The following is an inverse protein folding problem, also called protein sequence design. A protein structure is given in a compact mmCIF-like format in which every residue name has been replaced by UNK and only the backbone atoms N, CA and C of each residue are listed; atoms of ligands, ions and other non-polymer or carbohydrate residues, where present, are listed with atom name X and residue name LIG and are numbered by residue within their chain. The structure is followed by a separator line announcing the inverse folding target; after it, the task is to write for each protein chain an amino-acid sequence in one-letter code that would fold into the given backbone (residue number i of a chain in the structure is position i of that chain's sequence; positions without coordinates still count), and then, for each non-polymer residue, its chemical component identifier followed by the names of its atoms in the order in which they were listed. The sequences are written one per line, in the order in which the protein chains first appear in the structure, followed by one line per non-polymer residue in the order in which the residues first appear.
data_IF_170672612736
#
_entry.id   IF_170672612736
#
_cell.length_a   1.000
_cell.length_b   1.000
_cell.length_c   1.000
_cell.angle_alpha   90.00
_cell.angle_beta   90.00
_cell.angle_gamma   90.00
#
_symmetry.space_group_name_H-M   'P 1'
#
loop_
_entity.id
_entity.type
_entity.pdbx_description
1 polymer ?
#
# COMPACT_ATOMS: atom_id res chain seq x y z
N UNK A 1 75.89 -55.68 -27.20
CA UNK A 1 74.56 -55.38 -28.30
C UNK A 1 73.68 -56.05 -26.90
N UNK A 2 72.20 -55.38 -27.14
CA UNK A 2 71.00 -55.30 -27.02
C UNK A 2 71.27 -55.78 -24.93
N UNK A 3 70.59 -55.12 -24.03
CA UNK A 3 69.57 -55.63 -23.16
C UNK A 3 68.31 -53.93 -22.86
N UNK A 4 67.33 -54.93 -21.96
CA UNK A 4 66.10 -54.29 -22.66
C UNK A 4 65.74 -53.00 -20.89
N UNK A 5 64.55 -52.11 -21.25
CA UNK A 5 63.78 -51.85 -20.67
C UNK A 5 62.94 -51.98 -19.55
N UNK A 6 62.89 -51.36 -18.42
CA UNK A 6 61.98 -51.54 -17.39
C UNK A 6 61.02 -50.11 -17.50
N UNK A 7 59.90 -49.94 -17.41
CA UNK A 7 59.22 -48.41 -17.48
C UNK A 7 58.49 -49.19 -16.00
N UNK A 8 58.45 -47.90 -15.21
CA UNK A 8 57.57 -48.20 -14.13
C UNK A 8 56.66 -47.20 -14.73
N UNK A 9 55.37 -47.33 -14.21
CA UNK A 9 54.49 -46.20 -14.85
C UNK A 9 53.62 -45.77 -13.62
N UNK A 10 53.96 -44.46 -12.97
CA UNK A 10 53.81 -43.61 -12.38
C UNK A 10 52.29 -42.92 -12.81
N UNK A 11 50.96 -43.36 -11.81
CA UNK A 11 50.23 -43.52 -11.76
C UNK A 11 49.74 -41.82 -10.82
N UNK A 12 49.38 -40.36 -11.65
CA UNK A 12 49.19 -39.28 -10.61
C UNK A 12 47.91 -39.44 -11.02
N UNK A 13 47.06 -39.24 -9.90
CA UNK A 13 45.73 -38.89 -9.48
C UNK A 13 45.61 -37.37 -8.70
N UNK A 14 44.78 -36.55 -10.06
CA UNK A 14 44.70 -35.62 -10.41
C UNK A 14 43.11 -34.91 -9.42
N UNK A 15 43.70 -34.85 -7.94
CA UNK A 15 41.95 -34.50 -7.64
C UNK A 15 41.44 -33.02 -7.89
N UNK A 16 40.28 -32.84 -8.69
CA UNK A 16 40.08 -31.73 -9.14
C UNK A 16 38.76 -31.08 -8.04
N UNK A 17 39.33 -29.96 -7.26
CA UNK A 17 38.20 -29.20 -6.41
C UNK A 17 37.21 -28.59 -7.44
N UNK A 18 35.53 -28.83 -7.24
CA UNK A 18 34.88 -27.75 -8.30
C UNK A 18 34.46 -27.03 -7.25
N UNK A 19 35.06 -25.68 -7.44
CA UNK A 19 34.54 -24.66 -6.41
C UNK A 19 32.77 -24.32 -7.04
N UNK A 20 31.89 -24.76 -6.22
CA UNK A 20 30.71 -24.24 -6.78
C UNK A 20 30.21 -22.88 -6.60
N UNK A 21 30.11 -22.03 -7.21
CA UNK A 21 29.21 -20.63 -7.05
C UNK A 21 28.05 -20.57 -7.21
N UNK A 22 27.34 -21.39 -6.28
CA UNK A 22 25.35 -20.96 -6.51
C UNK A 22 25.66 -19.22 -6.66
N UNK A 23 24.78 -19.03 -7.58
CA UNK A 23 23.98 -18.06 -7.93
C UNK A 23 23.20 -18.04 -7.16
N UNK A 24 22.80 -16.72 -6.48
CA UNK A 24 20.93 -16.34 -5.53
C UNK A 24 20.10 -17.10 -6.14
N UNK A 25 19.25 -17.81 -5.78
CA UNK A 25 18.13 -17.88 -6.47
C UNK A 25 17.22 -16.75 -6.69
N UNK A 26 17.21 -16.00 -7.74
CA UNK A 26 16.21 -14.62 -8.22
C UNK A 26 14.62 -14.99 -7.90
N UNK A 27 13.95 -14.87 -6.54
CA UNK A 27 12.60 -15.08 -6.61
C UNK A 27 11.89 -15.03 -7.10
N UNK A 28 10.93 -15.78 -8.47
CA UNK A 28 9.99 -15.14 -9.78
C UNK A 28 9.41 -13.62 -9.08
N UNK A 29 9.22 -13.28 -10.25
CA UNK A 29 8.58 -12.17 -9.83
C UNK A 29 6.92 -12.54 -9.77
N UNK A 30 6.46 -11.39 -8.89
CA UNK A 30 5.04 -11.45 -8.61
C UNK A 30 4.46 -10.97 -9.91
N UNK A 31 2.90 -11.67 -10.20
CA UNK A 31 2.24 -10.64 -11.02
C UNK A 31 1.44 -9.75 -10.62
N UNK A 32 1.77 -8.87 -11.65
CA UNK A 32 1.06 -7.60 -11.28
C UNK A 32 -0.23 -7.39 -11.71
N UNK A 33 -1.25 -7.27 -11.46
CA UNK A 33 -2.52 -6.83 -12.02
C UNK A 33 -3.17 -5.60 -11.12
N UNK A 34 -3.71 -4.62 -11.95
CA UNK A 34 -4.32 -3.61 -11.99
C UNK A 34 -5.38 -3.35 -11.73
N UNK A 35 -6.07 -3.75 -11.04
CA UNK A 35 -7.39 -3.82 -10.42
C UNK A 35 -7.23 -3.56 -8.99
N UNK A 36 -8.63 -3.08 -8.57
CA UNK A 36 -8.85 -2.45 -6.92
C UNK A 36 -9.01 -4.02 -6.43
N UNK A 37 -9.97 -5.11 -6.99
CA UNK A 37 -10.77 -6.02 -6.57
C UNK A 37 -9.64 -7.11 -6.59
N UNK A 38 -8.43 -7.04 -6.86
CA UNK A 38 -7.29 -7.97 -7.29
C UNK A 38 -6.97 -8.65 -6.29
N UNK A 39 -7.21 -7.99 -4.91
CA UNK A 39 -7.01 -8.80 -3.40
C UNK A 39 -8.14 -9.88 -3.38
N UNK A 40 -9.26 -9.45 -3.80
CA UNK A 40 -10.56 -10.30 -3.29
C UNK A 40 -10.25 -11.89 -3.46
N UNK A 41 -9.56 -12.22 -4.46
CA UNK A 41 -9.79 -13.42 -4.27
C UNK A 41 -8.97 -14.43 -3.17
N UNK A 42 -7.88 -14.18 -2.82
CA UNK A 42 -6.88 -14.02 -1.62
C UNK A 42 -7.67 -14.22 -0.12
N UNK A 43 -8.33 -13.11 -0.41
CA UNK A 43 -9.21 -13.03 0.85
C UNK A 43 -10.25 -13.80 1.05
N UNK A 44 -10.81 -14.32 0.08
CA UNK A 44 -11.21 -15.76 -0.13
C UNK A 44 -10.79 -16.84 0.14
N UNK A 45 -9.40 -17.05 -0.09
CA UNK A 45 -8.70 -18.27 -0.24
C UNK A 45 -8.48 -18.66 1.60
N UNK A 46 -7.39 -17.76 1.77
CA UNK A 46 -6.57 -17.27 2.80
C UNK A 46 -7.06 -16.20 3.95
N UNK A 47 -8.41 -16.74 4.43
CA UNK A 47 -9.29 -15.51 5.62
C UNK A 47 -8.51 -14.95 6.52
N UNK A 48 -8.53 -13.34 6.37
CA UNK A 48 -7.61 -12.55 7.17
C UNK A 48 -5.74 -12.90 6.80
N UNK A 49 -5.94 -13.50 6.15
CA UNK A 49 -4.19 -13.89 5.49
C UNK A 49 -3.72 -12.43 5.33
N UNK A 50 -2.55 -12.75 4.55
CA UNK A 50 -1.50 -11.54 3.92
C UNK A 50 -1.67 -12.02 2.15
N UNK A 51 -1.26 -11.14 1.45
CA UNK A 51 -1.02 -10.98 0.09
C UNK A 51 0.28 -11.54 -0.21
N UNK A 52 0.68 -12.73 -1.46
CA UNK A 52 1.59 -13.36 -1.29
C UNK A 52 3.46 -11.57 -1.66
N UNK A 53 3.57 -11.56 -0.61
CA UNK A 53 4.90 -10.17 -1.11
C UNK A 53 4.64 -9.58 0.32
N UNK A 54 3.61 -9.43 1.09
CA UNK A 54 3.74 -8.45 2.13
C UNK A 54 3.58 -9.50 3.32
N UNK A 55 3.71 -8.37 4.32
CA UNK A 55 3.93 -8.86 6.04
C UNK A 55 4.69 -10.24 6.32
N UNK A 56 6.07 -9.90 5.60
CA UNK A 56 7.16 -10.73 5.34
C UNK A 56 7.64 -10.36 6.84
N UNK A 57 7.83 -11.02 7.69
CA UNK A 57 8.62 -10.16 9.24
C UNK A 57 9.97 -10.66 9.34
N UNK A 58 10.37 -11.12 8.00
CA UNK A 58 11.59 -11.42 8.12
C UNK A 58 12.37 -10.56 6.83
N UNK A 59 11.67 -9.80 6.60
CA UNK A 59 12.03 -8.89 5.25
C UNK A 59 13.15 -8.04 6.38
N UNK A 60 14.09 -8.07 5.29
CA UNK A 60 14.96 -6.69 5.68
C UNK A 60 15.47 -5.46 5.04
N UNK A 61 15.11 -4.33 5.32
CA UNK A 61 14.95 -2.93 3.96
C UNK A 61 16.49 -3.06 3.58
N UNK A 62 16.54 -2.92 2.21
CA UNK A 62 17.81 -2.62 1.36
C UNK A 62 18.12 -1.39 1.24
N UNK A 63 19.55 -0.81 1.38
CA UNK A 63 20.16 0.31 1.57
C UNK A 63 19.39 1.59 0.47
N UNK A 64 19.38 0.95 -1.10
CA UNK A 64 18.16 1.09 -2.01
C UNK A 64 16.76 2.01 -1.27
N UNK A 65 16.29 0.76 -0.79
CA UNK A 65 14.50 0.95 0.00
C UNK A 65 14.96 1.05 1.66
N UNK A 66 15.26 2.20 2.39
CA UNK A 66 16.06 1.66 3.64
C UNK A 66 14.54 1.38 4.70
N UNK A 67 13.49 2.27 4.10
CA UNK A 67 11.97 2.37 4.75
C UNK A 67 11.47 1.30 4.31
N UNK A 68 10.55 0.20 5.18
CA UNK A 68 9.45 -0.05 4.84
C UNK A 68 7.97 0.26 4.57
N UNK A 69 7.49 -0.13 3.12
CA UNK A 69 6.40 0.66 3.31
C UNK A 69 5.11 -0.18 3.56
N UNK A 70 4.32 0.47 4.35
CA UNK A 70 2.64 0.24 5.06
C UNK A 70 2.05 1.14 4.31
N UNK A 71 1.05 0.12 3.81
CA UNK A 71 -0.15 -0.06 3.27
C UNK A 71 -1.28 0.02 3.93
N UNK A 72 -2.55 1.18 3.71
CA UNK A 72 -3.46 1.53 4.61
C UNK A 72 -4.55 1.35 4.37
N UNK A 73 -4.96 0.82 4.33
CA UNK A 73 -6.50 0.47 3.23
C UNK A 73 -7.55 1.70 3.74
N UNK A 74 -8.86 1.94 2.55
CA UNK A 74 -9.67 2.74 2.65
C UNK A 74 -11.00 2.29 3.24
N UNK A 75 -11.94 2.91 3.67
CA UNK A 75 -12.86 2.81 4.69
C UNK A 75 -13.81 1.02 3.69
N UNK A 76 -14.35 -0.34 4.80
CA UNK A 76 -14.52 -1.09 4.00
C UNK A 76 -13.64 -1.84 3.53
N UNK A 77 -12.13 -1.93 2.89
CA UNK A 77 -11.03 -2.56 2.69
C UNK A 77 -10.34 -3.30 3.87
N UNK A 78 -9.39 -3.89 3.53
CA UNK A 78 -8.56 -4.44 4.28
C UNK A 78 -7.32 -5.19 3.76
N UNK A 79 -6.50 -5.37 4.56
CA UNK A 79 -4.80 -6.17 4.29
C UNK A 79 -4.38 -6.88 3.07
N UNK A 80 -5.88 -7.30 2.61
CA UNK A 80 -5.80 -7.84 1.08
C UNK A 80 -6.55 -7.15 -0.05
N UNK A 81 -8.06 -7.30 0.57
CA UNK A 81 -8.96 -6.89 -0.23
C UNK A 81 -8.47 -5.00 -1.32
N UNK A 82 -7.65 -4.55 -0.82
CA UNK A 82 -7.55 -3.48 -1.17
C UNK A 82 -6.71 -3.20 -1.82
N UNK A 83 -4.91 -4.20 -2.00
CA UNK A 83 -3.72 -3.84 -2.36
C UNK A 83 -3.28 -5.05 -3.10
N UNK A 84 -4.21 -5.62 -4.14
CA UNK A 84 -4.05 -6.73 -4.87
C UNK A 84 -2.94 -6.05 -5.96
N UNK A 85 -2.93 -4.86 -6.42
CA UNK A 85 -2.11 -4.26 -7.34
C UNK A 85 -1.03 -3.72 -6.91
N UNK A 86 -0.79 -3.29 -5.76
CA UNK A 86 0.35 -2.51 -4.59
C UNK A 86 1.53 -3.34 -4.14
N UNK A 87 1.02 -4.72 -3.68
CA UNK A 87 1.77 -5.55 -3.13
C UNK A 87 3.03 -6.10 -4.13
N UNK A 88 1.89 -7.14 -4.74
CA UNK A 88 3.22 -7.56 -5.86
C UNK A 88 4.34 -6.69 -6.35
N UNK A 89 3.23 -5.30 -7.04
CA UNK A 89 4.26 -4.38 -7.04
C UNK A 89 5.61 -3.65 -6.20
N UNK A 90 5.22 -3.54 -5.45
CA UNK A 90 6.25 -2.63 -4.11
C UNK A 90 7.31 -4.17 -4.34
N UNK A 91 6.69 -4.92 -4.14
CA UNK A 91 7.74 -6.01 -3.50
C UNK A 91 8.70 -6.57 -5.36
N UNK A 92 8.21 -6.64 -6.09
CA UNK A 92 9.34 -6.61 -7.00
C UNK A 92 10.28 -5.64 -7.13
N UNK A 93 10.14 -4.38 -6.93
CA UNK A 93 10.42 -3.22 -6.95
C UNK A 93 11.99 -3.25 -5.52
N UNK A 94 11.66 -4.24 -4.57
CA UNK A 94 12.44 -4.51 -3.60
C UNK A 94 12.08 -4.29 -2.55
N UNK A 95 11.07 -3.66 -2.27
CA UNK A 95 10.29 -3.14 -1.11
C UNK A 95 10.11 -3.89 0.26
N UNK A 96 10.49 -3.73 1.41
CA UNK A 96 9.55 -5.07 2.22
C UNK A 96 8.01 -3.73 3.01
N UNK A 97 7.09 -4.99 1.92
CA UNK A 97 6.03 -4.52 1.95
C UNK A 97 4.91 -4.85 3.29
N UNK A 98 4.04 -4.08 4.21
CA UNK A 98 3.39 -4.42 5.20
C UNK A 98 2.21 -4.09 5.07
N UNK A 99 1.04 -4.57 5.28
CA UNK A 99 -0.38 -4.19 5.12
C UNK A 99 -1.46 -5.10 6.41
N UNK A 100 -1.91 -3.78 7.08
CA UNK A 100 -2.85 -3.98 8.37
C UNK A 100 -4.20 -4.16 7.99
N UNK A 101 -5.34 -5.26 8.43
CA UNK A 101 -6.94 -4.13 8.61
C UNK A 101 -6.86 -3.88 10.10
N UNK A 102 -7.37 -2.73 9.69
CA UNK A 102 -7.82 -1.56 10.88
C UNK A 102 -9.10 -1.05 11.20
N UNK A 103 -9.54 -1.22 11.98
CA UNK A 103 -10.93 -0.62 12.09
C UNK A 103 -12.02 -1.33 12.09
N UNK A 104 -11.86 -3.03 11.73
CA UNK A 104 -12.74 -3.78 11.93
C UNK A 104 -13.44 -4.10 12.82
N UNK A 105 -14.55 -4.67 12.87
CA UNK A 105 -15.62 -5.17 13.96
C UNK A 105 -15.09 -5.99 14.76
N UNK A 106 -14.79 -5.99 15.66
CA UNK A 106 -13.88 -6.30 17.06
C UNK A 106 -14.86 -7.59 17.20
N UNK A 107 -14.06 -9.00 17.47
CA UNK A 107 -14.90 -10.37 17.25
C UNK A 107 -15.80 -10.94 16.48
N UNK A 108 -16.37 -9.93 15.40
CA UNK A 108 -17.10 -10.29 14.22
C UNK A 108 -15.93 -12.08 13.43
N UNK A 109 -17.03 -12.61 12.39
CA UNK A 109 -16.64 -13.92 12.57
C UNK A 109 -16.34 -13.75 11.04
N UNK A 110 -15.58 -14.32 10.41
CA UNK A 110 -15.34 -13.83 8.58
C UNK A 110 -16.46 -14.48 7.81
N UNK A 111 -17.00 -13.63 7.16
CA UNK A 111 -16.16 -12.89 6.37
C UNK A 111 -16.81 -11.25 6.38
N UNK A 112 -17.12 -10.60 7.51
CA UNK A 112 -17.19 -9.54 8.53
C UNK A 112 -16.00 -9.07 9.33
N UNK A 113 -15.27 -9.96 9.27
CA UNK A 113 -14.39 -9.65 10.42
C UNK A 113 -12.77 -9.06 8.98
N UNK A 114 -13.31 -9.19 7.63
CA UNK A 114 -12.11 -8.75 6.73
C UNK A 114 -12.58 -7.31 6.10
N UNK A 115 -13.98 -6.58 7.09
CA UNK A 115 -14.53 -5.23 6.52
C UNK A 115 -13.61 -4.53 7.73
N UNK A 116 -12.55 -3.91 7.53
CA UNK A 116 -11.63 -2.72 7.87
C UNK A 116 -12.40 -1.41 7.85
N UNK A 117 -12.03 -0.33 8.68
CA UNK A 117 -11.73 0.77 8.29
C UNK A 117 -13.33 1.25 9.06
N UNK A 118 -14.19 0.56 9.61
CA UNK A 118 -15.47 0.50 10.45
C UNK A 118 -15.66 1.34 11.55
N UNK A 119 -14.43 1.19 12.64
CA UNK A 119 -14.74 1.77 13.58
C UNK A 119 -14.06 2.88 14.02
N UNK A 120 -13.73 3.57 14.71
CA UNK A 120 -13.50 4.91 15.49
C UNK A 120 -11.92 5.17 14.73
N UNK A 121 -11.90 6.11 13.91
CA UNK A 121 -10.66 6.50 13.57
C UNK A 121 -9.46 6.77 14.39
N UNK A 122 -9.88 7.21 15.58
CA UNK A 122 -8.81 7.47 16.56
C UNK A 122 -8.15 5.79 17.42
N UNK A 123 -9.24 5.23 17.35
CA UNK A 123 -8.76 4.23 17.67
C UNK A 123 -8.00 3.47 16.49
N UNK A 124 -8.54 2.93 15.39
CA UNK A 124 -7.58 3.08 14.12
C UNK A 124 -6.29 3.09 13.98
N UNK A 125 -6.37 4.61 14.49
CA UNK A 125 -4.74 5.11 14.46
C UNK A 125 -4.19 4.85 15.50
N UNK A 126 -4.81 4.49 16.91
CA UNK A 126 -3.75 3.49 17.74
C UNK A 126 -3.59 2.30 17.26
N UNK A 127 -4.13 1.21 16.82
CA UNK A 127 -4.05 -0.17 16.05
C UNK A 127 -2.84 0.50 14.78
N UNK A 128 -2.67 1.08 14.11
CA UNK A 128 -2.08 1.52 13.05
C UNK A 128 -0.62 2.05 13.98
N UNK A 129 -0.32 3.33 14.59
CA UNK A 129 0.73 2.98 15.51
C UNK A 129 1.31 2.01 15.93
N UNK A 130 0.78 0.63 16.95
CA UNK A 130 1.32 -0.23 17.22
C UNK A 130 1.88 -0.89 16.26
N UNK A 131 1.27 -1.07 14.94
CA UNK A 131 1.54 -1.66 13.76
C UNK A 131 2.79 -1.05 13.17
N UNK A 132 3.10 0.03 13.15
CA UNK A 132 3.99 0.93 13.01
C UNK A 132 5.44 0.59 13.66
N UNK A 133 5.24 0.51 14.96
CA UNK A 133 6.30 0.36 16.16
C UNK A 133 6.72 -1.15 15.80
N UNK A 134 5.70 -2.11 15.62
CA UNK A 134 6.07 -4.05 15.19
C UNK A 134 7.18 -4.16 13.68
N UNK A 135 6.80 -3.13 13.11
CA UNK A 135 7.47 -3.37 11.56
C UNK A 135 8.65 -2.53 11.70
N UNK A 136 9.01 -1.68 12.53
CA UNK A 136 9.82 -1.07 12.76
C UNK A 136 10.98 -1.59 13.40
N UNK A 137 10.50 -2.18 14.71
CA UNK A 137 10.98 -3.26 15.63
C UNK A 137 11.77 -4.22 14.89
N UNK A 138 11.21 -5.03 13.84
CA UNK A 138 11.25 -6.69 13.02
C UNK A 138 12.48 -5.89 12.21
N UNK A 139 11.86 -4.97 11.34
CA UNK A 139 12.66 -4.42 10.06
C UNK A 139 13.91 -3.66 10.65
N UNK A 140 13.92 -3.38 11.69
CA UNK A 140 15.26 -2.07 12.37
C UNK A 140 15.23 -1.09 11.89
N UNK A 141 14.23 -0.44 10.92
CA UNK A 141 13.92 0.79 10.02
C UNK A 141 13.89 1.68 11.29
N UNK A 142 14.52 2.78 11.04
CA UNK A 142 14.07 4.14 11.83
C UNK A 142 12.76 5.00 11.65
N UNK A 143 12.26 4.62 9.95
CA UNK A 143 10.89 5.21 9.23
C UNK A 143 10.38 4.41 8.39
N UNK A 144 9.43 4.45 8.71
CA UNK A 144 8.43 3.97 7.42
C UNK A 144 7.73 4.48 6.41
N UNK A 145 7.73 4.49 4.76
CA UNK A 145 6.97 4.96 4.16
C UNK A 145 5.54 4.20 4.00
N UNK A 146 4.65 4.87 3.90
CA UNK A 146 2.98 5.18 4.00
C UNK A 146 2.47 5.46 2.97
N UNK A 147 1.92 4.29 1.99
CA UNK A 147 0.53 4.54 1.31
C UNK A 147 -0.77 4.22 1.68
N UNK A 148 -1.72 5.13 1.56
CA UNK A 148 -3.15 5.50 1.80
C UNK A 148 -4.07 5.66 0.98
N UNK A 149 -4.84 4.86 1.30
CA UNK A 149 -6.04 5.11 0.18
C UNK A 149 -7.27 5.14 0.68
N UNK A 150 -8.00 6.58 0.42
CA UNK A 150 -8.94 6.72 1.06
C UNK A 150 -9.19 7.69 2.22
N UNK A 151 -10.16 6.68 3.11
CA UNK A 151 -9.96 6.85 4.72
C UNK A 151 -8.20 6.55 5.31
N UNK A 152 -7.96 5.96 4.77
CA UNK A 152 -6.08 5.62 4.63
C UNK A 152 -5.51 6.22 4.83
N UNK A 153 -6.07 7.38 4.11
CA UNK A 153 -4.76 8.49 4.10
C UNK A 153 -5.35 9.89 5.75
N UNK A 154 -6.04 9.80 6.33
CA UNK A 154 -6.47 10.15 7.07
C UNK A 154 -5.80 9.53 8.57
N UNK A 155 -6.29 8.09 8.85
CA UNK A 155 -5.90 7.94 10.22
C UNK A 155 -4.23 7.50 10.66
N UNK A 156 -3.26 7.49 9.21
CA UNK A 156 -1.69 7.68 9.73
C UNK A 156 -1.25 8.74 10.24
N UNK A 157 -2.12 10.33 9.56
CA UNK A 157 -2.30 11.80 9.96
C UNK A 157 -2.63 11.88 11.47
N UNK A 158 -3.62 11.03 11.87
CA UNK A 158 -3.96 11.33 13.17
C UNK A 158 -2.71 11.10 14.06
N UNK A 159 -2.31 9.48 13.88
CA UNK A 159 -1.30 8.73 14.66
C UNK A 159 0.18 10.11 14.38
N UNK A 160 0.37 10.67 13.26
CA UNK A 160 1.76 11.17 12.94
C UNK A 160 0.98 12.52 13.96
N UNK A 161 0.68 12.72 13.87
CA UNK A 161 0.25 14.18 14.70
C UNK A 161 -0.45 14.16 16.17
N UNK A 162 -0.95 13.14 16.46
CA UNK A 162 -1.61 12.89 18.01
C UNK A 162 -0.96 11.74 19.14
N UNK A 163 -0.92 10.74 18.25
CA UNK A 163 -0.18 9.80 18.98
C UNK A 163 1.44 9.80 18.90
N UNK A 164 2.38 10.13 18.86
CA UNK A 164 3.41 10.34 18.87
C UNK A 164 4.76 10.04 17.33
N UNK A 165 3.50 9.79 16.17
CA UNK A 165 4.21 9.17 14.79
C UNK A 165 4.89 10.19 14.07
N UNK A 166 5.24 11.53 14.43
CA UNK A 166 5.69 12.64 14.13
C UNK A 166 6.68 11.98 13.34
N UNK A 167 8.21 11.15 13.93
CA UNK A 167 9.29 11.14 13.77
C UNK A 167 9.34 9.94 12.79
N UNK A 168 8.13 8.98 12.57
CA UNK A 168 8.17 7.30 12.69
C UNK A 168 8.10 7.33 10.91
N UNK A 169 7.38 8.55 10.31
CA UNK A 169 7.37 8.48 8.96
C UNK A 169 8.35 9.32 8.18
N UNK A 170 8.62 9.16 7.41
CA UNK A 170 9.41 9.61 6.17
C UNK A 170 8.70 9.88 4.45
N UNK A 171 7.89 9.10 3.74
CA UNK A 171 6.99 9.37 2.67
C UNK A 171 5.77 9.31 3.12
N UNK A 172 5.16 9.95 2.34
CA UNK A 172 3.60 9.44 2.92
C UNK A 172 2.37 9.93 1.60
N UNK A 173 2.71 8.82 0.68
CA UNK A 173 1.57 8.88 -0.40
C UNK A 173 0.38 8.84 -0.15
N UNK A 174 -0.78 9.54 -0.71
CA UNK A 174 -1.80 9.60 -0.33
C UNK A 174 -3.05 9.17 -1.86
N UNK A 175 -3.62 8.20 -1.89
CA UNK A 175 -4.27 7.84 -3.14
C UNK A 175 -6.00 7.82 -2.71
N UNK A 176 -6.75 9.22 -3.42
CA UNK A 176 -7.90 9.31 -2.99
C UNK A 176 -7.89 10.45 -2.07
N UNK A 177 -7.33 10.97 -1.28
CA UNK A 177 -7.16 11.25 0.10
C UNK A 177 -8.30 11.88 0.00
N UNK A 178 -8.91 11.95 1.85
CA UNK A 178 -9.61 12.45 1.97
C UNK A 178 -9.37 13.80 3.31
N UNK A 179 -8.11 14.78 3.05
CA UNK A 179 -7.89 15.26 4.16
C UNK A 179 -8.64 16.45 4.76
N UNK A 180 -9.66 17.28 3.30
CA UNK A 180 -10.43 17.29 4.15
C UNK A 180 -12.29 17.38 4.29
N UNK A 181 -11.79 16.04 4.92
CA UNK A 181 -13.58 14.73 4.65
C UNK A 181 -14.33 15.39 3.60
N UNK A 182 -15.40 14.31 3.67
CA UNK A 182 -16.31 14.10 2.48
C UNK A 182 -17.56 14.46 3.08
N UNK A 183 -18.40 15.10 2.25
CA UNK A 183 -20.08 14.62 2.74
C UNK A 183 -20.64 13.73 1.86
N UNK A 184 -20.09 13.05 1.52
CA UNK A 184 -20.64 11.57 0.55
C UNK A 184 -20.62 10.86 1.34
N UNK A 185 -21.73 10.00 1.02
CA UNK A 185 -21.57 8.13 1.72
C UNK A 185 -21.27 7.39 0.88
N UNK A 186 -19.85 6.61 1.53
CA UNK A 186 -19.20 5.77 1.02
C UNK A 186 -19.74 4.45 0.26
N UNK A 187 -20.96 4.67 0.44
CA UNK A 187 -21.43 3.08 -0.39
C UNK A 187 -21.20 2.54 -1.40
N UNK A 188 -20.82 3.21 -2.26
CA UNK A 188 -20.31 3.09 -3.60
C UNK A 188 -18.67 2.00 -3.75
N UNK A 189 -18.13 2.45 -2.94
CA UNK A 189 -16.75 1.45 -2.21
C UNK A 189 -17.08 0.66 -1.43
N UNK A 190 -17.61 0.70 -0.49
CA UNK A 190 -17.77 -0.18 0.59
C UNK A 190 -18.84 -1.99 -0.46
N UNK A 191 -19.72 -1.52 -0.78
CA UNK A 191 -21.19 -1.98 -1.61
C UNK A 191 -20.31 -3.31 -2.90
N UNK A 192 -19.53 -3.11 -3.07
CA UNK A 192 -18.62 -3.73 -4.06
C UNK A 192 -18.08 -4.98 -3.74
N UNK A 193 -16.85 -4.78 -2.32
CA UNK A 193 -15.94 -5.47 -1.73
C UNK A 193 -17.48 -6.24 -0.95
N UNK A 194 -17.89 -5.79 -0.11
CA UNK A 194 -19.17 -6.59 0.34
C UNK A 194 -20.10 -7.54 -0.21
N UNK A 195 -20.38 -7.27 -2.00
CA UNK A 195 -20.94 -8.57 -2.55
C UNK A 195 -19.94 -9.41 -3.10
N UNK A 196 -18.70 -9.07 -3.34
CA UNK A 196 -17.38 -10.34 -3.99
C UNK A 196 -16.95 -10.73 -2.43
N UNK A 197 -17.39 -10.26 -1.27
CA UNK A 197 -17.16 -11.17 -0.23
C UNK A 197 -18.71 -12.13 0.00
N UNK A 198 -19.21 -12.16 -0.84
CA UNK A 198 -20.71 -12.89 -0.74
C UNK A 198 -21.45 -12.28 0.63
N UNK A 199 -21.70 -11.14 1.14
CA UNK A 199 -22.07 -10.32 2.30
C UNK A 199 -23.61 -9.92 1.42
N UNK A 200 -24.56 -9.63 1.98
CA UNK A 200 -25.66 -9.07 1.75
C UNK A 200 -25.78 -7.72 3.03
N UNK A 201 -26.18 -6.45 2.01
CA UNK A 201 -25.71 -5.60 2.62
C UNK A 201 -26.76 -4.68 4.59
N UNK A 202 -27.49 -5.85 4.62
CA UNK A 202 -27.91 -6.00 6.21
C UNK A 202 -26.54 -6.51 7.10
N UNK A 203 -26.08 -7.16 6.46
CA UNK A 203 -24.94 -7.68 7.21
C UNK A 203 -23.56 -6.66 7.52
N UNK A 204 -23.54 -5.49 6.69
CA UNK A 204 -22.73 -4.48 7.17
C UNK A 204 -22.43 -3.76 8.61
N UNK A 205 -21.56 -3.94 9.11
CA UNK A 205 -21.55 -3.22 10.56
C UNK A 205 -21.22 -1.71 10.16
N UNK A 206 -22.18 -1.33 11.27
CA UNK A 206 -22.06 -0.27 11.88
C UNK A 206 -21.19 0.68 11.38
N UNK A 207 -20.44 1.41 10.40
CA UNK A 207 -19.65 2.51 10.09
C UNK A 207 -19.74 3.70 10.94
N UNK A 208 -19.03 3.70 11.80
CA UNK A 208 -18.57 4.95 12.73
C UNK A 208 -17.77 5.81 12.27
N UNK A 209 -16.77 5.60 11.28
CA UNK A 209 -15.42 6.01 10.50
C UNK A 209 -16.01 6.61 9.44
N UNK A 210 -17.49 6.29 8.81
CA UNK A 210 -18.03 7.04 7.70
C UNK A 210 -18.50 8.30 7.79
N UNK A 211 -19.33 8.51 9.55
CA UNK A 211 -19.77 9.60 9.92
C UNK A 211 -17.97 11.07 10.58
N UNK A 212 -17.58 10.30 10.98
CA UNK A 212 -16.37 11.15 10.91
C UNK A 212 -15.74 11.50 9.49
N UNK A 213 -15.71 10.86 8.62
CA UNK A 213 -14.88 11.58 7.30
C UNK A 213 -15.86 13.17 7.04
N UNK A 214 -17.03 13.17 7.75
CA UNK A 214 -17.97 14.90 7.65
C UNK A 214 -16.51 15.85 8.00
N UNK A 215 -16.82 16.80 7.19
CA UNK A 215 -15.56 17.74 7.39
C UNK A 215 -15.77 18.69 8.35
N UNK A 216 -17.03 18.27 9.10
CA UNK A 216 -17.23 19.17 10.44
C UNK A 216 -17.03 18.49 11.35
N UNK A 217 -16.52 17.21 11.11
CA UNK A 217 -16.21 16.04 12.29
C UNK A 217 -15.02 16.43 13.51
N UNK A 218 -14.86 15.84 14.13
CA UNK A 218 -14.09 16.42 15.33
C UNK A 218 -12.36 15.98 14.95
N UNK A 219 -12.44 14.56 14.17
CA UNK A 219 -11.40 14.33 13.50
C UNK A 219 -10.75 14.55 12.46
N UNK A 220 -11.80 15.05 12.04
CA UNK A 220 -10.99 16.00 10.84
C UNK A 220 -11.05 17.57 10.80
N UNK A 221 -11.43 18.08 12.28
CA UNK A 221 -10.50 19.49 12.53
C UNK A 221 -9.45 19.22 13.22
N UNK A 222 -9.16 18.00 13.82
CA UNK A 222 -8.07 17.59 14.41
C UNK A 222 -7.00 17.69 13.32
N UNK A 223 -7.30 17.03 11.85
CA UNK A 223 -6.93 16.82 10.82
C UNK A 223 -6.39 17.85 10.58
N UNK A 224 -7.17 18.60 10.75
CA UNK A 224 -7.17 20.29 9.56
C UNK A 224 -5.90 21.52 10.54
N UNK A 225 -6.16 21.23 11.97
CA UNK A 225 -5.42 21.61 12.95
C UNK A 225 -4.21 22.14 13.04
N UNK A 226 -3.42 23.07 12.79
CA UNK A 226 -2.02 23.42 12.48
C UNK A 226 -1.66 23.50 11.66
N UNK A 227 -2.61 22.99 10.18
CA UNK A 227 -2.22 22.82 9.04
C UNK A 227 -1.97 21.38 8.27
N UNK A 228 -2.00 21.02 7.10
CA UNK A 228 -2.69 19.67 6.70
C UNK A 228 -1.43 18.51 6.91
N UNK A 229 0.00 19.49 7.04
CA UNK A 229 1.01 18.74 6.42
C UNK A 229 2.02 18.74 7.85
N UNK A 230 3.04 17.98 7.97
CA UNK A 230 4.19 18.07 9.08
C UNK A 230 5.27 18.31 8.65
N UNK A 231 6.29 19.48 8.50
CA UNK A 231 7.47 19.63 7.81
C UNK A 231 8.68 18.70 7.73
N UNK A 232 8.53 17.80 8.57
CA UNK A 232 9.57 16.05 8.28
C UNK A 232 8.99 15.22 7.48
N UNK A 233 7.88 15.44 7.36
CA UNK A 233 7.65 14.27 6.11
C UNK A 233 7.13 14.75 4.70
N UNK A 234 7.13 14.12 3.34
CA UNK A 234 7.08 14.36 2.27
C UNK A 234 5.69 13.80 1.95
N UNK A 235 5.23 14.40 1.15
CA UNK A 235 4.17 13.78 1.22
C UNK A 235 3.47 13.92 -0.21
N UNK A 236 2.65 13.11 -0.86
CA UNK A 236 2.68 13.31 -2.49
C UNK A 236 0.96 13.12 -2.15
N UNK A 237 0.12 13.76 -2.92
CA UNK A 237 -1.12 13.40 -3.00
C UNK A 237 -1.85 13.48 -4.15
N UNK A 238 -2.62 11.79 -4.86
CA UNK A 238 -3.11 11.37 -6.12
C UNK A 238 -4.16 11.65 -5.77
N UNK A 239 -4.74 12.97 -6.65
CA UNK A 239 -6.72 12.69 -6.67
C UNK A 239 -6.85 12.19 -8.19
N UNK A 240 -8.15 12.16 -8.07
CA UNK A 240 -8.67 11.68 -9.73
C UNK A 240 -9.98 13.17 -9.77
N UNK A 241 -10.15 13.63 -10.84
CA UNK A 241 -11.36 14.48 -11.25
C UNK A 241 -12.39 13.63 -11.35
N UNK A 242 -12.87 12.09 -10.97
CA UNK A 242 -13.82 11.53 -11.05
C UNK A 242 -14.10 10.73 -9.62
N UNK A 243 -13.39 11.25 -9.15
CA UNK A 243 -13.61 11.16 -7.43
C UNK A 243 -14.86 11.39 -7.09
N UNK A 244 -16.06 10.11 -7.06
CA UNK A 244 -17.45 10.40 -6.61
C UNK A 244 -17.70 10.22 -5.31
N UNK A 245 -16.59 10.28 -4.45
CA UNK A 245 -16.57 9.98 -2.73
C UNK A 245 -16.18 11.73 -2.27
N UNK A 246 -14.82 11.55 -2.62
CA UNK A 246 -14.27 12.93 -2.26
C UNK A 246 -14.97 14.44 -3.19
N UNK A 247 -15.44 15.30 -3.07
CA UNK A 247 -16.74 15.88 -3.90
C UNK A 247 -16.55 17.52 -3.41
N UNK A 248 -15.84 18.29 -4.03
CA UNK A 248 -15.23 18.53 -5.17
C UNK A 248 -13.65 17.59 -4.78
N UNK A 249 -13.12 17.04 -5.70
CA UNK A 249 -11.80 16.22 -5.75
C UNK A 249 -10.71 16.84 -4.94
N UNK A 250 -10.68 18.23 -4.93
CA UNK A 250 -9.48 19.54 -4.73
C UNK A 250 -9.36 19.27 -2.99
N UNK A 251 -10.75 18.71 -2.49
CA UNK A 251 -10.56 18.56 -1.29
C UNK A 251 -9.55 18.04 -0.41
N UNK A 252 -9.36 16.39 -1.16
CA UNK A 252 -7.70 15.93 -1.27
C UNK A 252 -6.47 16.83 -1.62
N UNK A 253 -6.39 17.96 -2.26
CA UNK A 253 -5.58 18.55 -2.48
C UNK A 253 -5.46 19.88 -2.34
N UNK A 254 -5.46 19.94 -0.77
CA UNK A 254 -4.83 21.58 0.10
C UNK A 254 -3.33 21.72 -0.18
N UNK A 255 -3.01 22.97 -0.41
CA UNK A 255 -2.02 23.32 -0.52
C UNK A 255 -1.09 23.28 0.68
N UNK A 256 0.07 23.28 0.39
CA UNK A 256 1.18 22.72 1.60
C UNK A 256 2.53 23.65 1.42
N UNK A 257 3.58 23.33 2.19
CA UNK A 257 4.78 23.87 1.84
C UNK A 257 5.36 23.19 0.43
N UNK A 258 7.01 23.16 0.42
CA UNK A 258 7.61 22.49 -0.75
C UNK A 258 7.73 20.61 -0.40
N UNK A 259 7.38 20.37 0.71
CA UNK A 259 7.51 19.40 0.99
C UNK A 259 5.93 18.46 0.42
N UNK A 260 5.25 19.04 -0.30
CA UNK A 260 3.90 18.63 -0.51
C UNK A 260 3.84 18.59 -1.96
N UNK A 261 3.65 17.62 -2.84
CA UNK A 261 3.12 17.50 -4.25
C UNK A 261 1.80 17.19 -4.31
N UNK A 262 0.85 17.84 -5.30
CA UNK A 262 -0.32 17.22 -5.30
C UNK A 262 -0.28 16.88 -7.14
N UNK A 263 -1.03 15.78 -7.44
CA UNK A 263 -0.98 15.31 -8.99
C UNK A 263 -3.06 14.97 -9.00
N UNK A 264 -3.03 15.40 -10.28
CA UNK A 264 -4.40 15.14 -10.85
C UNK A 264 -4.11 14.08 -11.56
N UNK A 265 -4.72 12.86 -11.49
CA UNK A 265 -4.13 11.71 -12.38
C UNK A 265 -4.31 11.89 -14.09
N UNK A 266 -5.33 12.78 -14.25
CA UNK A 266 -6.01 13.29 -15.54
C UNK A 266 -4.74 14.20 -16.16
N UNK A 267 -4.00 14.88 -15.53
CA UNK A 267 -3.04 15.63 -15.86
C UNK A 267 -2.12 14.92 -16.78
N UNK A 268 -1.63 15.23 -18.28
CA UNK A 268 -0.70 14.34 -19.38
C UNK A 268 -1.33 13.09 -19.85
N UNK A 269 -3.08 12.50 -18.91
CA UNK A 269 -3.65 11.84 -19.61
C UNK A 269 -5.21 11.89 -20.06
N UNK A 270 -5.73 12.67 -20.77
CA UNK A 270 -7.11 12.72 -20.75
C UNK A 270 -8.29 11.51 -20.87
N UNK A 271 -7.27 10.55 -21.46
CA UNK A 271 -8.11 9.09 -21.13
C UNK A 271 -8.44 8.22 -19.84
N UNK A 272 -7.57 8.98 -19.42
CA UNK A 272 -7.49 7.85 -17.80
C UNK A 272 -8.86 8.45 -16.97
N UNK A 273 -9.92 7.51 -17.19
CA UNK A 273 -11.19 7.39 -16.28
C UNK A 273 -11.18 6.98 -14.65
N UNK A 274 -9.78 6.77 -14.40
CA UNK A 274 -9.63 6.09 -12.50
C UNK A 274 -10.74 6.99 -11.87
N UNK A 275 -11.73 6.53 -10.80
CA UNK A 275 -12.38 7.29 -10.10
C UNK A 275 -11.90 6.94 -8.70
N UNK A 276 -12.83 6.87 -7.51
CA UNK A 276 -12.20 6.75 -6.14
C UNK A 276 -11.48 5.32 -5.89
N UNK A 277 -12.32 4.14 -6.28
CA UNK A 277 -11.64 2.92 -5.82
C UNK A 277 -10.82 2.70 -6.95
N UNK A 278 -10.92 2.88 -8.16
CA UNK A 278 -10.07 2.45 -9.43
C UNK A 278 -8.83 2.92 -8.92
N UNK A 279 -8.19 4.24 -8.22
CA UNK A 279 -6.80 4.92 -8.56
C UNK A 279 -6.14 3.93 -7.22
N UNK A 280 -6.56 3.09 -6.25
CA UNK A 280 -6.07 2.04 -5.84
C UNK A 280 -6.09 0.85 -6.37
N UNK A 281 -5.98 0.21 -7.65
CA UNK A 281 -5.99 -0.21 -9.17
C UNK A 281 -5.37 0.33 -9.84
N UNK A 282 -5.35 1.21 -10.34
CA UNK A 282 -4.87 1.86 -11.43
C UNK A 282 -3.15 1.83 -11.85
N UNK A 283 -3.24 1.64 -13.03
CA UNK A 283 -1.39 1.80 -13.19
C UNK A 283 -0.73 3.48 -13.42
N UNK A 284 -1.46 4.05 -14.06
CA UNK A 284 -0.68 5.10 -14.02
C UNK A 284 -0.81 5.81 -12.21
N UNK A 285 -1.70 5.52 -11.45
CA UNK A 285 -1.69 6.28 -10.20
C UNK A 285 -0.46 4.99 -9.51
N UNK A 286 -0.80 3.95 -9.56
CA UNK A 286 1.09 3.27 -9.34
C UNK A 286 2.59 3.60 -9.53
N UNK A 287 2.30 4.47 -10.91
CA UNK A 287 3.42 5.09 -11.24
C UNK A 287 4.13 5.86 -10.90
N UNK A 288 2.64 6.90 -10.49
CA UNK A 288 3.21 8.33 -9.24
C UNK A 288 3.92 7.96 -8.36
N UNK A 289 3.14 6.53 -7.62
CA UNK A 289 3.26 6.22 -6.05
C UNK A 289 5.09 5.49 -6.24
N UNK A 290 5.61 4.86 -7.00
CA UNK A 290 6.64 4.61 -7.21
C UNK A 290 7.59 5.73 -7.65
N UNK A 291 7.15 6.50 -8.00
CA UNK A 291 7.69 7.74 -8.61
C UNK A 291 8.21 8.82 -6.95
N UNK A 292 7.36 8.97 -6.00
CA UNK A 292 6.88 9.81 -4.81
C UNK A 292 8.07 8.86 -4.24
N UNK A 293 7.85 7.06 -4.07
CA UNK A 293 9.11 6.56 -3.14
C UNK A 293 10.42 6.45 -3.43
N UNK A 294 10.36 6.42 -4.71
CA UNK A 294 11.95 6.75 -5.03
C UNK A 294 11.90 8.01 -6.34
N UNK A 295 12.33 8.92 -5.85
CA UNK A 295 12.12 10.29 -6.58
C UNK A 295 13.69 10.31 -7.16
N UNK A 296 14.67 9.08 -6.96
CA UNK A 296 16.20 9.25 -7.37
C UNK A 296 16.17 8.47 -8.61
N UNK A 297 15.20 7.45 -8.96
CA UNK A 297 15.19 6.74 -9.87
C UNK A 297 13.46 6.82 -10.75
N UNK A 298 13.01 8.30 -11.00
CA UNK A 298 11.60 8.01 -11.41
C UNK A 298 11.47 7.43 -12.56
N UNK A 299 10.49 6.35 -12.81
CA UNK A 299 9.82 6.13 -14.28
C UNK A 299 8.75 7.25 -15.06
N UNK A 300 8.90 6.57 -16.28
CA UNK A 300 7.82 7.62 -17.50
C UNK A 300 6.77 7.09 -16.61
N UNK A 301 5.49 8.10 -16.62
CA UNK A 301 3.93 7.29 -16.02
C UNK A 301 3.09 6.91 -16.95
N UNK A 302 3.07 5.70 -17.15
CA UNK A 302 2.32 5.89 -18.32
C UNK A 302 0.63 6.25 -18.65
N UNK A 303 0.57 6.14 -19.52
CA UNK A 303 -1.23 6.99 -20.14
C UNK A 303 -2.12 6.00 -20.81
N UNK A 304 -2.26 5.66 -19.66
CA UNK A 304 -3.47 4.31 -20.33
C UNK A 304 -5.16 4.50 -19.89
N UNK A 305 -5.70 4.29 -20.44
CA UNK A 305 -7.60 3.85 -20.49
C UNK A 305 -7.49 3.01 -18.59
N UNK A 306 -8.19 3.93 -17.78
CA UNK A 306 -8.98 2.94 -16.50
C UNK A 306 -10.24 3.10 -16.70
N UNK A 307 -10.60 2.29 -16.55
CA UNK A 307 -12.25 1.64 -16.28
C UNK A 307 -12.57 1.67 -14.65
N UNK A 308 -13.71 2.51 -14.70
CA UNK A 308 -14.11 2.62 -12.91
C UNK A 308 -13.91 0.99 -12.64
N UNK A 309 -13.82 1.23 -10.94
CA UNK A 309 -13.47 0.17 -10.03
C UNK A 309 -12.42 -1.19 -10.31
N UNK A 310 -12.11 -1.11 -11.60
CA UNK A 310 -11.31 -2.26 -12.44
C UNK A 310 -9.87 -1.83 -12.95
N UNK A 311 -9.92 -0.34 -12.44
CA UNK A 311 -8.80 0.12 -12.52
C UNK A 311 -8.32 -0.16 -14.42
N UNK A 312 -6.69 -0.69 -14.51
CA UNK A 312 -6.30 -0.32 -15.95
C UNK A 312 -6.40 -1.83 -16.56
N UNK A 313 -7.08 -2.52 -16.30
CA UNK A 313 -7.05 -3.79 -16.68
C UNK A 313 -6.33 -4.37 -18.42
N UNK A 314 -6.03 -3.17 -18.72
CA UNK A 314 -5.08 -3.46 -20.77
C UNK A 314 -4.03 -2.19 -20.29
#
# INVERSE_FOLDING_TARGET
MRSPKLLWGLVVAVIGVLVMTAAPARADTLPVTYNFLAGIPNELTDPGGSLPGSNDWNCTPSARHPNPVILVHGTGGSQQTNWGTYVPLLKNEGYCVFALTYGAVTGAPWPISAIGGMGEMSNSAAQFGAFVDKVRRTTGASKVDVVGHSQGTVVPAYYAKYLGGRGAIDNYVSLAPAWRGSGVGGNDVIMPIVRSLGLRPEQVPFCQACAQLDPGAEVMRKIAAGGFYLPSIRYTNIATRYDELIVPYTLGLPPGGSNVHNIVVQEGCSVDYTEHAGIAGSRRAAFFVLNALDPQNPRPVPCDRAAPITGSPF
#
